data_IF_875851347394
#
_entry.id   IF_875851347394
#
_cell.length_a   1.000
_cell.length_b   1.000
_cell.length_c   1.000
_cell.angle_alpha   90.00
_cell.angle_beta   90.00
_cell.angle_gamma   90.00
#
_symmetry.space_group_name_H-M   'P 1'
#
loop_
_entity.id
_entity.type
_entity.pdbx_description
1 polymer ?
#
# COMPACT_ATOMS: atom_id res chain seq x y z
N UNK A 1 -20.64 -5.19 -21.57
CA UNK A 1 -20.19 -7.01 -21.45
C UNK A 1 -18.99 -7.07 -21.34
N UNK A 2 -18.47 -8.05 -21.39
CA UNK A 2 -17.20 -8.29 -21.55
C UNK A 2 -15.78 -7.40 -22.55
N UNK A 3 -16.95 -7.86 -23.83
CA UNK A 3 -16.17 -7.58 -25.35
C UNK A 3 -15.76 -5.64 -24.62
N UNK A 4 -16.06 -4.99 -23.89
CA UNK A 4 -16.34 -3.30 -23.75
C UNK A 4 -14.99 -3.20 -22.88
N UNK A 5 -14.37 -3.77 -22.42
CA UNK A 5 -13.74 -4.06 -21.45
C UNK A 5 -12.25 -2.93 -21.50
N UNK A 6 -11.68 -3.57 -23.21
CA UNK A 6 -10.82 -3.09 -23.80
C UNK A 6 -10.58 -0.87 -23.58
N UNK A 7 -11.78 -1.09 -24.19
CA UNK A 7 -12.09 0.20 -24.35
C UNK A 7 -12.64 1.08 -22.80
N UNK A 8 -13.31 0.33 -22.26
CA UNK A 8 -13.70 1.10 -20.63
C UNK A 8 -12.43 0.94 -19.52
N UNK A 9 -11.22 0.43 -19.73
CA UNK A 9 -9.66 0.34 -19.47
C UNK A 9 -8.87 1.58 -20.34
N UNK A 10 -8.90 2.33 -21.30
CA UNK A 10 -8.40 3.18 -21.85
C UNK A 10 -8.68 4.18 -21.52
N UNK A 11 -10.08 4.17 -21.27
CA UNK A 11 -11.17 5.43 -20.99
C UNK A 11 -10.44 5.77 -19.66
N UNK A 12 -10.18 5.01 -18.38
CA UNK A 12 -9.61 5.23 -17.08
C UNK A 12 -8.11 5.52 -17.15
N UNK A 13 -7.23 4.61 -17.84
CA UNK A 13 -6.30 5.00 -17.82
C UNK A 13 -6.04 6.27 -18.62
N UNK A 14 -6.73 6.60 -19.64
CA UNK A 14 -6.87 8.04 -19.79
C UNK A 14 -7.29 9.41 -18.91
N UNK A 15 -8.28 9.21 -17.73
CA UNK A 15 -9.03 9.72 -16.87
C UNK A 15 -7.79 10.07 -15.84
N UNK A 16 -7.55 9.28 -15.19
CA UNK A 16 -6.58 9.12 -14.38
C UNK A 16 -4.81 8.97 -14.61
N UNK A 17 -4.34 9.07 -15.42
CA UNK A 17 -2.97 9.11 -15.91
C UNK A 17 -2.60 9.80 -16.90
N UNK A 18 -3.93 10.26 -17.63
CA UNK A 18 -3.20 11.20 -19.07
C UNK A 18 -3.42 10.44 -20.50
N UNK A 19 -2.72 9.02 -20.30
CA UNK A 19 -2.03 8.02 -21.19
C UNK A 19 -3.26 7.04 -21.18
N UNK A 20 -2.84 7.05 -22.75
CA UNK A 20 -3.87 5.33 -23.36
C UNK A 20 -2.32 4.72 -23.77
N UNK A 21 -2.97 3.26 -23.70
CA UNK A 21 -2.14 2.19 -23.83
C UNK A 21 -2.04 1.66 -25.54
N UNK A 22 -1.35 1.26 -26.39
CA UNK A 22 -0.87 1.28 -27.46
C UNK A 22 -1.22 0.04 -28.05
N UNK A 23 -1.57 -1.15 -26.93
CA UNK A 23 -1.59 -2.43 -27.41
C UNK A 23 -2.88 -2.72 -26.18
N UNK A 24 -3.50 -4.03 -26.41
CA UNK A 24 -4.41 -4.80 -25.66
C UNK A 24 -3.41 -5.34 -24.45
N UNK A 25 -2.03 -5.92 -24.85
CA UNK A 25 -1.17 -6.74 -23.77
C UNK A 25 -0.51 -5.16 -22.91
N UNK A 26 -0.15 -3.87 -22.99
CA UNK A 26 0.18 -3.25 -22.25
C UNK A 26 -1.45 -2.57 -21.52
N UNK A 27 -2.19 -2.88 -22.06
CA UNK A 27 -4.19 -2.65 -21.66
C UNK A 27 -4.46 -3.66 -20.68
N UNK A 28 -5.84 -3.91 -20.65
CA UNK A 28 -6.42 -4.59 -20.59
C UNK A 28 -5.71 -6.20 -19.69
N UNK A 29 -5.13 -6.00 -20.49
CA UNK A 29 -4.35 -7.63 -20.19
C UNK A 29 -3.30 -7.26 -19.60
N UNK A 30 -2.24 -6.58 -19.47
CA UNK A 30 -1.29 -6.33 -18.61
C UNK A 30 -1.49 -6.88 -17.06
N UNK A 31 -2.10 -7.78 -16.70
CA UNK A 31 -2.17 -8.30 -15.34
C UNK A 31 -3.40 -9.53 -15.64
N UNK A 32 -2.56 -10.80 -14.50
CA UNK A 32 -3.14 -11.87 -14.80
C UNK A 32 -3.95 -12.32 -13.72
N UNK A 33 -4.29 -11.52 -13.41
CA UNK A 33 -5.45 -11.62 -12.07
C UNK A 33 -7.16 -12.31 -12.62
N UNK A 34 -7.66 -11.52 -13.32
CA UNK A 34 -8.87 -11.69 -13.92
C UNK A 34 -9.11 -13.33 -14.50
N UNK A 35 -7.63 -13.42 -15.72
CA UNK A 35 -8.02 -14.83 -16.56
C UNK A 35 -7.87 -15.49 -14.66
N UNK A 36 -7.38 -15.30 -14.13
CA UNK A 36 -7.13 -16.48 -13.00
C UNK A 36 -8.10 -16.26 -12.03
N UNK A 37 -8.81 -15.72 -12.01
CA UNK A 37 -10.50 -15.81 -11.39
C UNK A 37 -10.28 -14.96 -10.34
N UNK A 38 -8.74 -14.21 -10.22
CA UNK A 38 -9.15 -12.83 -8.86
C UNK A 38 -9.42 -11.97 -8.63
N UNK A 39 -11.08 -12.14 -9.37
CA UNK A 39 -11.55 -10.76 -9.03
C UNK A 39 -12.05 -10.11 -7.75
N UNK A 40 -12.01 -8.96 -7.53
CA UNK A 40 -11.65 -8.05 -6.46
C UNK A 40 -10.42 -8.26 -5.55
N UNK A 41 -9.21 -8.89 -6.07
CA UNK A 41 -7.96 -8.69 -5.59
C UNK A 41 -6.87 -7.64 -5.48
N UNK A 42 -7.25 -6.77 -6.39
CA UNK A 42 -6.67 -5.01 -6.85
C UNK A 42 -6.75 -4.66 -5.97
N UNK A 43 -7.91 -4.40 -5.11
CA UNK A 43 -7.81 -2.97 -3.61
C UNK A 43 -6.82 -3.62 -2.44
N UNK A 44 -6.55 -4.82 -2.63
CA UNK A 44 -5.79 -5.14 -1.60
C UNK A 44 -4.13 -4.84 -1.75
N UNK A 45 -3.90 -4.50 -2.41
CA UNK A 45 -2.74 -3.55 -2.82
C UNK A 45 -2.50 -2.20 -1.98
N UNK A 46 -3.40 -1.20 -2.34
CA UNK A 46 -3.74 -0.16 -1.87
C UNK A 46 -3.89 -0.32 -0.80
N UNK A 47 -4.38 -0.92 0.25
CA UNK A 47 -4.93 -1.69 1.51
C UNK A 47 -3.31 -1.62 2.16
N UNK A 48 -2.63 -2.33 1.32
CA UNK A 48 -1.28 -2.84 1.86
C UNK A 48 -0.20 -1.05 2.37
N UNK A 49 -0.65 -0.47 1.34
CA UNK A 49 -0.28 0.54 1.35
C UNK A 49 -0.50 1.59 2.57
N UNK A 50 -1.88 1.56 2.47
CA UNK A 50 -2.42 2.22 3.49
C UNK A 50 -2.01 0.97 5.11
N UNK A 51 -2.08 0.43 4.74
CA UNK A 51 -1.76 -0.02 6.67
C UNK A 51 0.01 0.36 6.81
N UNK A 52 0.57 0.51 5.77
CA UNK A 52 2.43 -0.08 5.86
C UNK A 52 3.19 1.66 6.20
N UNK A 53 1.88 2.61 5.64
CA UNK A 53 2.21 3.59 6.69
C UNK A 53 2.21 3.86 7.62
N UNK A 54 0.36 3.45 7.73
CA UNK A 54 0.06 3.55 9.34
C UNK A 54 1.03 2.39 10.58
N UNK A 55 0.98 1.49 9.74
CA UNK A 55 2.25 0.77 11.11
C UNK A 55 3.88 1.07 11.04
N UNK A 56 4.30 1.83 9.90
CA UNK A 56 5.48 2.81 10.41
C UNK A 56 5.40 3.75 10.61
N UNK A 57 4.30 4.67 10.88
CA UNK A 57 4.04 5.70 11.70
C UNK A 57 3.67 5.69 13.00
N UNK A 58 3.43 4.61 13.55
CA UNK A 58 3.37 3.82 15.03
C UNK A 58 4.41 3.49 15.28
N UNK A 59 5.21 2.50 14.26
CA UNK A 59 7.01 2.09 14.93
C UNK A 59 7.83 3.28 15.14
N UNK A 60 7.40 4.29 14.37
CA UNK A 60 8.54 5.08 14.97
C UNK A 60 8.02 6.47 16.00
N UNK A 61 6.98 6.29 16.21
CA UNK A 61 6.57 6.34 17.72
C UNK A 61 7.39 5.78 19.00
N UNK A 62 7.35 4.14 18.71
CA UNK A 62 7.23 2.95 19.94
C UNK A 62 8.90 3.19 19.48
N UNK A 63 9.80 3.34 18.56
CA UNK A 63 11.60 2.92 18.72
C UNK A 63 11.41 4.37 17.99
N UNK A 64 12.66 4.73 19.27
CA UNK A 64 13.49 6.23 19.06
C UNK A 64 14.29 6.50 18.09
N UNK A 65 14.40 7.10 17.06
CA UNK A 65 15.38 7.25 16.30
C UNK A 65 15.03 6.30 15.51
N UNK A 66 14.28 5.52 14.54
CA UNK A 66 14.29 4.90 13.87
C UNK A 66 14.96 4.87 12.43
N UNK A 67 14.27 6.28 11.95
CA UNK A 67 14.99 6.57 10.66
C UNK A 67 16.01 6.39 10.57
N UNK A 68 17.23 7.24 11.49
CA UNK A 68 18.60 7.20 11.76
C UNK A 68 19.52 5.47 11.74
N UNK A 69 18.40 4.81 12.52
CA UNK A 69 18.73 3.09 12.68
C UNK A 69 18.84 2.96 11.32
N UNK A 70 17.61 3.12 10.43
CA UNK A 70 17.75 2.23 9.14
C UNK A 70 18.78 3.14 8.40
N UNK A 71 19.02 4.28 8.56
CA UNK A 71 20.05 4.65 7.23
C UNK A 71 21.39 4.28 7.74
N UNK A 72 21.76 3.63 9.09
CA UNK A 72 22.60 3.48 9.78
C UNK A 72 23.19 2.04 9.44
N UNK A 73 21.41 1.01 8.60
CA UNK A 73 21.90 -0.63 8.10
C UNK A 73 20.93 -1.15 9.47
N UNK A 74 20.71 -0.79 10.27
CA UNK A 74 19.96 -1.66 11.98
C UNK A 74 18.39 -1.13 11.38
N UNK A 75 18.07 -2.71 10.69
CA UNK A 75 16.70 -2.85 9.89
C UNK A 75 15.80 -3.79 11.26
N UNK A 76 16.61 -4.27 12.19
CA UNK A 76 16.69 -5.26 12.44
C UNK A 76 15.38 -4.65 14.13
N UNK A 77 15.40 -4.00 14.04
CA UNK A 77 14.58 -3.08 15.26
C UNK A 77 13.06 -2.53 14.65
N UNK A 78 13.07 -2.72 13.47
CA UNK A 78 11.72 -2.55 13.10
C UNK A 78 10.79 -4.08 12.73
N UNK A 79 11.67 -5.16 12.33
CA UNK A 79 11.54 -6.09 11.64
C UNK A 79 10.70 -6.89 13.44
N UNK A 80 11.73 -6.58 14.50
CA UNK A 80 11.29 -6.91 15.53
C UNK A 80 10.16 -6.68 16.05
N UNK A 81 9.65 -5.43 15.62
CA UNK A 81 8.69 -4.47 16.22
C UNK A 81 7.44 -5.40 15.63
N UNK A 82 7.45 -5.64 14.09
CA UNK A 82 6.82 -6.03 12.95
C UNK A 82 6.35 -7.73 13.70
N UNK A 83 7.76 -8.15 14.18
CA UNK A 83 7.46 -9.94 14.84
C UNK A 83 6.58 -9.71 15.73
N UNK A 84 7.02 -8.73 16.35
CA UNK A 84 5.90 -8.65 17.75
C UNK A 84 4.04 -8.65 17.84
N UNK A 85 4.29 -7.04 16.95
CA UNK A 85 2.76 -6.63 16.70
C UNK A 85 2.45 -6.85 15.57
N UNK A 86 2.61 -8.38 14.34
CA UNK A 86 1.88 -8.17 13.05
C UNK A 86 2.30 -9.90 12.84
N UNK A 87 3.61 -10.12 12.41
CA UNK A 87 3.46 -11.36 12.21
C UNK A 87 3.33 -12.91 13.19
N UNK A 88 3.54 -12.43 14.39
CA UNK A 88 3.26 -13.45 15.87
C UNK A 88 1.61 -13.67 15.81
N UNK A 89 0.70 -12.55 15.09
CA UNK A 89 -0.51 -12.64 15.29
C UNK A 89 -0.84 -13.98 14.33
N UNK A 90 -0.78 -13.85 13.42
CA UNK A 90 -1.30 -14.54 11.90
C UNK A 90 -2.44 -14.44 11.77
N UNK A 91 -3.79 -15.40 11.66
CA UNK A 91 -4.54 -15.22 10.99
C UNK A 91 -5.77 -15.30 12.45
N UNK A 92 -5.38 -15.12 14.06
CA UNK A 92 -5.67 -14.68 14.79
C UNK A 92 -6.62 -13.67 15.12
N UNK A 93 -6.26 -12.64 14.27
CA UNK A 93 -6.96 -11.37 14.63
C UNK A 93 -7.80 -11.02 12.83
N UNK A 94 -8.73 -10.57 12.53
CA UNK A 94 -9.17 -9.99 11.45
C UNK A 94 -8.57 -8.65 10.99
N UNK A 95 -8.41 -8.20 10.28
CA UNK A 95 -7.21 -7.03 9.59
C UNK A 95 -7.12 -5.87 10.15
N UNK A 96 -8.47 -5.43 10.48
CA UNK A 96 -9.19 -4.56 11.09
C UNK A 96 -8.53 -4.08 12.54
N UNK A 97 -8.97 -5.40 13.11
CA UNK A 97 -8.58 -5.35 14.61
C UNK A 97 -7.01 -5.62 15.20
N UNK A 98 -6.60 -6.27 13.97
CA UNK A 98 -5.22 -6.81 14.32
C UNK A 98 -4.41 -5.02 14.09
N UNK A 99 -4.65 -4.11 13.03
CA UNK A 99 -4.30 -2.86 12.72
C UNK A 99 -4.15 -2.54 14.07
N UNK A 100 -5.93 -2.19 14.83
CA UNK A 100 -6.49 -1.47 15.98
C UNK A 100 -5.35 -2.02 17.12
N UNK A 101 -5.28 -2.87 17.24
CA UNK A 101 -4.72 -3.76 18.44
C UNK A 101 -2.62 -3.12 18.15
N UNK A 102 -2.57 -3.19 17.07
CA UNK A 102 -0.95 -2.81 16.87
C UNK A 102 -0.56 -1.18 16.72
N UNK A 103 -1.43 -0.84 16.48
CA UNK A 103 -1.68 0.86 16.24
C UNK A 103 -2.25 1.71 17.10
N UNK A 104 -3.14 1.22 17.64
CA UNK A 104 -4.51 1.80 19.00
C UNK A 104 -5.60 2.91 17.75
N UNK A 105 -5.51 2.25 16.46
CA UNK A 105 -6.27 3.05 16.13
C UNK A 105 -6.84 2.22 14.77
N UNK A 106 -7.90 2.80 14.39
CA UNK A 106 -8.56 1.93 12.87
C UNK A 106 -7.58 2.40 11.43
N UNK A 107 -8.36 1.35 10.47
CA UNK A 107 -7.70 2.37 8.96
C UNK A 107 -7.75 3.88 9.14
N UNK A 108 -6.86 4.82 9.02
CA UNK A 108 -7.02 5.65 8.40
C UNK A 108 -5.91 6.50 7.17
N UNK A 109 -6.42 6.78 6.14
CA UNK A 109 -5.44 6.78 4.98
C UNK A 109 -4.94 8.49 5.00
N UNK A 110 -5.16 8.90 6.29
CA UNK A 110 -3.94 10.05 6.20
C UNK A 110 -3.08 9.94 6.65
N UNK A 111 -2.22 8.72 7.08
CA UNK A 111 -1.00 8.21 7.48
C UNK A 111 -0.68 8.18 6.00
N UNK A 112 -0.87 7.61 5.05
CA UNK A 112 -0.73 7.65 3.34
C UNK A 112 -0.39 9.01 3.03
N UNK A 113 -1.60 9.71 3.10
CA UNK A 113 -1.35 10.73 2.28
C UNK A 113 0.18 11.89 2.90
N UNK A 114 -0.29 11.92 4.12
CA UNK A 114 0.84 12.84 4.61
C UNK A 114 2.00 12.34 4.51
N UNK A 115 2.82 10.98 4.30
CA UNK A 115 3.74 10.30 3.97
C UNK A 115 4.03 10.79 2.55
N UNK A 116 3.05 10.38 1.29
CA UNK A 116 3.13 11.08 0.25
C UNK A 116 3.27 12.31 -0.16
N UNK A 117 2.94 13.06 0.52
CA UNK A 117 3.14 15.02 0.32
C UNK A 117 4.55 14.89 0.88
N UNK A 118 4.65 14.23 2.08
CA UNK A 118 5.85 15.31 2.81
C UNK A 118 6.97 14.30 2.06
N UNK A 119 7.18 13.10 1.20
CA UNK A 119 8.06 12.48 0.57
C UNK A 119 8.42 13.53 -0.61
N UNK A 120 6.82 13.61 -1.56
CA UNK A 120 7.51 14.30 -3.05
C UNK A 120 7.54 15.69 -2.81
N UNK A 121 6.74 16.47 -1.56
CA UNK A 121 7.21 18.02 -1.76
C UNK A 121 8.86 17.92 -1.81
N UNK A 122 9.41 17.10 -0.43
CA UNK A 122 10.59 17.25 0.15
C UNK A 122 11.54 16.88 -1.21
N UNK A 123 11.41 16.44 -2.56
CA UNK A 123 12.19 15.61 -3.66
C UNK A 123 11.29 16.45 -4.61
N UNK A 124 10.38 17.12 -5.06
CA UNK A 124 9.93 17.93 -6.13
C UNK A 124 10.00 19.38 -5.97
N UNK A 125 10.35 19.86 -4.57
CA UNK A 125 10.10 20.71 -4.15
C UNK A 125 8.65 21.55 -4.34
N UNK A 126 7.73 21.02 -4.18
CA UNK A 126 6.25 21.42 -4.43
C UNK A 126 5.58 21.44 -3.43
#
# INVERSE_FOLDING_TARGET
RVSDLPKAWNAKMKEYLGIEPDTDSDGVLQDVHWPSGMIGYFPSYMLGNLYAAQMYSKARQDIPGLDKRIEMGDVLSLVDWLRKNIHSMGRRYEPEKLLKAATGKELDPSYFLRYIKEKYSSIYQI
#
